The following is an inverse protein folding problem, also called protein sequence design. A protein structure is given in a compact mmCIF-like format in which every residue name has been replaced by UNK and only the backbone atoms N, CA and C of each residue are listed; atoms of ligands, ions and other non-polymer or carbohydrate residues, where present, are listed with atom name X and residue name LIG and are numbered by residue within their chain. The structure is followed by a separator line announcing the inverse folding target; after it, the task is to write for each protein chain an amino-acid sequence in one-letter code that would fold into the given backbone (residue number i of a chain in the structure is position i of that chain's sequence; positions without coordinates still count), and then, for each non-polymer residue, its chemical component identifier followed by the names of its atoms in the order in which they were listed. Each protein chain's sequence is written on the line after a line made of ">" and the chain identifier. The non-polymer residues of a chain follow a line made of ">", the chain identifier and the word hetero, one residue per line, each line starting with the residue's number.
data_IF_452909323072
#
_entry.id   IF_452909323072
#
_cell.length_a   1.000
_cell.length_b   1.000
_cell.length_c   1.000
_cell.angle_alpha   90.00
_cell.angle_beta   90.00
_cell.angle_gamma   90.00
#
_symmetry.space_group_name_H-M   'P 1'
#
loop_
_entity.id
_entity.type
_entity.pdbx_description
1 polymer ?
#
# COMPACT_ATOMS: atom_id res chain seq x y z
N UNK A 1 26.19 14.60 3.83
CA UNK A 1 26.58 13.02 3.50
C UNK A 1 26.73 12.60 2.10
N UNK A 2 27.74 12.03 1.86
CA UNK A 2 27.72 11.55 0.24
C UNK A 2 26.86 9.85 0.65
N UNK A 3 26.85 9.87 -0.83
CA UNK A 3 25.34 8.78 -0.90
C UNK A 3 25.95 7.17 -0.02
N UNK A 4 27.07 7.14 0.05
CA UNK A 4 27.88 5.67 0.45
C UNK A 4 27.89 5.95 1.58
N UNK A 5 27.01 6.45 2.67
CA UNK A 5 27.32 5.96 4.00
C UNK A 5 26.02 5.85 4.41
N UNK A 6 24.82 5.70 3.62
CA UNK A 6 23.45 5.48 4.07
C UNK A 6 23.14 3.95 4.29
N UNK A 7 22.39 3.70 5.14
CA UNK A 7 22.34 2.08 5.38
C UNK A 7 21.23 1.59 4.31
N UNK A 8 21.95 0.25 3.90
CA UNK A 8 21.16 -0.63 2.63
C UNK A 8 19.92 -0.09 2.47
N UNK A 9 19.21 -0.38 3.42
CA UNK A 9 17.85 -0.30 3.84
C UNK A 9 17.76 1.36 3.10
N UNK A 10 17.85 2.18 3.44
CA UNK A 10 17.91 3.58 2.65
C UNK A 10 18.05 3.97 1.50
N UNK A 11 19.09 3.44 0.88
CA UNK A 11 19.23 3.47 -0.39
C UNK A 11 18.38 2.65 -1.20
N UNK A 12 18.23 1.59 -0.55
CA UNK A 12 16.85 0.69 -1.40
C UNK A 12 15.89 1.45 -1.35
N UNK A 13 15.22 1.96 -0.53
CA UNK A 13 14.08 3.10 -0.99
C UNK A 13 14.06 4.29 -1.60
N UNK A 14 15.43 4.93 -1.61
CA UNK A 14 15.84 6.03 -2.03
C UNK A 14 15.88 5.60 -4.09
N UNK A 15 15.83 4.51 -4.21
CA UNK A 15 15.94 3.85 -5.50
C UNK A 15 14.38 3.76 -6.01
N UNK A 16 13.99 3.03 -5.17
CA UNK A 16 12.73 2.47 -5.30
C UNK A 16 11.25 4.08 -5.41
N UNK A 17 11.92 5.30 -4.47
CA UNK A 17 11.30 6.31 -4.62
C UNK A 17 11.19 6.96 -5.76
N UNK A 18 12.78 7.40 -6.50
CA UNK A 18 12.83 7.47 -7.27
C UNK A 18 12.46 7.29 -8.57
N UNK A 19 12.35 5.40 -8.79
CA UNK A 19 11.84 4.92 -9.76
C UNK A 19 10.12 5.06 -9.81
N UNK A 20 9.37 4.86 -8.72
CA UNK A 20 8.24 5.28 -8.31
C UNK A 20 7.80 6.49 -9.06
N UNK A 21 8.46 7.64 -8.50
CA UNK A 21 8.25 8.79 -9.16
C UNK A 21 8.37 9.20 -10.55
N UNK A 22 9.58 8.28 -11.22
CA UNK A 22 9.63 8.26 -12.77
C UNK A 22 8.63 7.99 -13.20
N UNK A 23 7.72 6.48 -12.90
CA UNK A 23 6.79 5.79 -13.25
C UNK A 23 5.75 6.93 -13.49
N UNK A 24 5.18 7.53 -12.11
CA UNK A 24 3.86 8.35 -12.38
C UNK A 24 4.25 9.53 -13.32
N UNK A 25 5.33 10.03 -13.39
CA UNK A 25 5.60 10.93 -14.47
C UNK A 25 5.38 11.05 -15.91
N UNK A 26 5.59 9.40 -15.94
CA UNK A 26 5.78 9.05 -17.46
C UNK A 26 4.50 8.53 -18.03
N UNK A 27 3.50 7.76 -17.19
CA UNK A 27 2.57 7.38 -17.47
C UNK A 27 1.55 7.40 -16.49
N UNK A 28 0.47 7.06 -16.71
CA UNK A 28 -1.03 6.27 -15.76
C UNK A 28 -0.54 5.11 -15.38
N UNK A 29 -0.46 4.49 -13.95
CA UNK A 29 -0.14 3.28 -13.32
C UNK A 29 -0.85 3.05 -11.98
N UNK A 30 -0.61 2.15 -11.45
CA UNK A 30 -1.22 1.23 -10.47
C UNK A 30 0.03 1.16 -9.78
N UNK A 31 0.30 1.76 -8.26
CA UNK A 31 1.08 1.04 -7.62
C UNK A 31 0.77 0.93 -6.39
N UNK A 32 1.12 -0.59 -5.96
CA UNK A 32 0.62 -1.57 -4.72
C UNK A 32 1.77 -1.64 -4.13
N UNK A 33 1.64 -0.79 -2.83
CA UNK A 33 2.92 -0.66 -1.51
C UNK A 33 3.88 0.35 -1.89
N UNK A 34 4.71 -0.09 -1.19
CA UNK A 34 5.95 0.57 -1.28
C UNK A 34 6.13 2.23 -0.84
N UNK A 35 5.06 2.35 -0.04
CA UNK A 35 4.84 3.57 0.47
C UNK A 35 4.56 4.91 -0.89
N UNK A 36 3.94 4.36 -1.93
CA UNK A 36 3.73 5.04 -3.03
C UNK A 36 3.05 6.38 -2.58
N UNK A 37 1.62 6.04 -1.48
CA UNK A 37 0.93 7.73 -0.88
C UNK A 37 1.73 8.66 -0.50
N UNK A 38 3.21 7.99 0.66
CA UNK A 38 4.11 9.00 0.84
C UNK A 38 4.81 9.33 -0.25
N UNK A 39 5.65 9.08 -1.11
CA UNK A 39 6.37 9.49 -2.24
C UNK A 39 5.37 9.92 -3.03
N UNK A 40 4.10 10.13 -3.32
CA UNK A 40 3.61 10.86 -4.47
C UNK A 40 2.72 12.09 -3.82
N UNK A 41 2.58 12.05 -1.88
CA UNK A 41 1.69 12.67 -1.57
C UNK A 41 1.76 14.10 -2.26
N UNK A 42 2.68 14.94 -2.86
CA UNK A 42 2.64 16.56 -3.56
C UNK A 42 2.12 15.88 -5.23
N UNK A 43 2.09 14.81 -5.56
CA UNK A 43 1.24 14.73 -6.88
C UNK A 43 -0.09 14.62 -7.18
N UNK A 44 -0.54 15.96 -7.09
CA UNK A 44 -2.61 16.02 -7.55
C UNK A 44 -3.16 15.22 -8.69
N UNK A 45 -2.38 14.35 -9.24
CA UNK A 45 -3.08 13.25 -10.36
C UNK A 45 -2.84 11.73 -9.46
N UNK A 46 -2.22 11.77 -8.06
CA UNK A 46 -2.67 10.72 -7.48
C UNK A 46 -3.46 10.55 -6.41
N UNK A 47 -4.16 9.29 -6.55
CA UNK A 47 -5.08 8.90 -5.84
C UNK A 47 -4.48 7.66 -4.82
N UNK A 48 -4.95 8.17 -3.56
CA UNK A 48 -4.63 7.13 -2.59
C UNK A 48 -5.11 6.32 -2.05
N UNK A 49 -4.89 5.68 -2.31
CA UNK A 49 -6.33 4.52 -1.47
C UNK A 49 -5.58 3.19 -0.28
N UNK A 50 -5.85 3.01 0.38
CA UNK A 50 -5.74 2.02 1.57
C UNK A 50 -7.15 0.80 1.52
N UNK A 51 -7.00 -0.26 1.25
CA UNK A 51 -7.83 -1.64 1.70
C UNK A 51 -7.08 -2.45 2.66
N UNK A 52 -8.48 -2.51 3.30
CA UNK A 52 -8.32 -3.08 4.32
C UNK A 52 -9.51 -4.50 4.32
N UNK A 53 -9.12 -5.67 5.28
CA UNK A 53 -10.15 -6.39 6.15
C UNK A 53 -9.59 -7.31 6.97
N UNK A 54 -11.22 -8.24 7.99
CA UNK A 54 -10.63 -8.63 8.95
C UNK A 54 -9.73 -9.40 8.98
N UNK A 55 -8.91 -9.61 9.59
CA UNK A 55 -7.89 -10.43 9.88
C UNK A 55 -7.82 -12.23 9.62
N UNK A 56 -9.56 -12.53 9.87
CA UNK A 56 -9.75 -13.87 9.66
C UNK A 56 -9.65 -13.82 7.71
N UNK A 57 -10.57 -13.02 7.64
CA UNK A 57 -10.55 -13.02 5.89
C UNK A 57 -9.40 -12.54 4.86
N UNK A 58 -8.62 -11.48 5.67
CA UNK A 58 -7.23 -11.85 5.16
C UNK A 58 -6.15 -13.29 5.26
N UNK A 59 -6.61 -13.78 5.97
CA UNK A 59 -6.06 -15.45 6.48
C UNK A 59 -6.79 -16.18 5.61
N UNK A 60 -8.21 -16.37 5.53
CA UNK A 60 -8.86 -16.84 4.62
C UNK A 60 -7.92 -17.12 2.71
N UNK A 61 -8.11 -15.48 2.17
CA UNK A 61 -7.59 -15.26 1.30
C UNK A 61 -6.35 -15.58 1.04
N UNK A 62 -5.47 -15.72 1.73
CA UNK A 62 -3.61 -15.67 1.84
C UNK A 62 -3.92 -17.37 1.95
N UNK A 63 -4.58 -18.34 2.60
CA UNK A 63 -4.68 -19.84 2.69
C UNK A 63 -4.88 -19.91 1.35
N UNK A 64 -6.34 -19.58 0.46
CA UNK A 64 -6.62 -20.29 -1.04
C UNK A 64 -5.53 -19.41 -1.90
N UNK A 65 -4.83 -18.83 -2.22
CA UNK A 65 -4.12 -18.33 -2.66
C UNK A 65 -2.75 -18.96 -2.87
N UNK A 66 -2.32 -18.65 -1.36
CA UNK A 66 -1.01 -19.87 -1.64
C UNK A 66 -0.51 -21.02 -0.76
N UNK A 67 -2.24 -21.71 -0.60
CA UNK A 67 -1.99 -23.34 -0.86
C UNK A 67 -1.70 -23.47 0.83
N UNK A 68 -1.81 -22.94 1.65
CA UNK A 68 -1.38 -23.22 3.11
C UNK A 68 -2.28 -23.63 4.15
N UNK A 69 -1.96 -23.82 5.21
CA UNK A 69 -3.10 -24.01 6.21
C UNK A 69 -3.60 -22.57 7.05
N UNK A 70 -4.76 -22.57 7.65
CA UNK A 70 -5.36 -21.81 8.33
C UNK A 70 -4.40 -20.77 8.91
N UNK A 71 -2.90 -21.56 9.72
CA UNK A 71 -2.65 -21.36 11.28
C UNK A 71 -1.21 -20.80 10.40
N UNK A 72 -0.92 -21.05 9.59
CA UNK A 72 0.91 -20.75 8.64
C UNK A 72 -0.31 -19.23 7.54
N UNK A 73 -1.13 -19.18 7.59
CA UNK A 73 -1.53 -18.22 6.76
C UNK A 73 -1.86 -16.88 7.55
N UNK A 74 -2.42 -17.12 8.55
CA UNK A 74 -2.61 -15.84 9.95
C UNK A 74 -1.67 -15.31 10.39
N UNK A 75 -0.33 -16.62 10.35
CA UNK A 75 1.02 -15.83 10.93
C UNK A 75 1.68 -15.26 10.08
N UNK A 76 1.23 -16.06 8.39
CA UNK A 76 2.16 -14.79 7.38
C UNK A 76 1.59 -13.44 7.03
N UNK A 77 -0.12 -13.51 7.73
CA UNK A 77 -0.49 -11.75 7.54
C UNK A 77 -0.45 -11.26 8.81
N UNK A 78 -0.04 -11.85 9.53
CA UNK A 78 0.49 -11.06 11.19
C UNK A 78 1.60 -10.39 10.54
N UNK A 79 2.74 -11.20 10.37
CA UNK A 79 4.33 -11.02 9.58
C UNK A 79 4.11 -9.98 9.08
N UNK A 80 3.03 -10.19 7.29
CA UNK A 80 3.48 -9.13 6.49
C UNK A 80 3.06 -7.83 7.07
N UNK A 81 2.08 -7.54 7.50
CA UNK A 81 1.21 -6.58 8.12
C UNK A 81 1.91 -5.50 9.55
N UNK A 82 2.73 -6.54 10.00
CA UNK A 82 4.20 -6.44 10.81
C UNK A 82 5.19 -5.03 9.99
N UNK A 83 5.53 -5.95 9.44
CA UNK A 83 6.87 -5.52 8.38
C UNK A 83 6.56 -4.29 7.63
N UNK A 84 5.06 -4.28 7.17
CA UNK A 84 4.64 -2.92 6.50
C UNK A 84 4.23 -1.87 7.27
N UNK A 85 4.10 -1.92 8.70
CA UNK A 85 4.13 -0.86 9.91
C UNK A 85 5.39 -0.69 10.27
N UNK A 86 6.26 -1.50 10.07
CA UNK A 86 7.18 -0.96 10.86
C UNK A 86 8.50 -0.36 9.40
N UNK A 87 7.58 -0.25 7.91
CA UNK A 87 8.49 -0.06 7.28
C UNK A 87 8.10 1.61 7.14
N UNK A 88 6.79 1.59 6.81
CA UNK A 88 6.80 2.88 7.13
C UNK A 88 6.59 3.75 8.12
N UNK A 89 6.83 3.38 9.35
CA UNK A 89 7.22 4.06 11.09
C UNK A 89 8.33 4.80 10.44
N UNK A 90 9.52 3.57 10.04
CA UNK A 90 11.05 4.11 9.96
C UNK A 90 10.36 5.17 8.80
N UNK A 91 10.62 5.04 7.56
CA UNK A 91 9.84 6.22 6.41
C UNK A 91 9.16 7.52 6.56
N UNK A 92 8.70 7.07 7.04
CA UNK A 92 7.30 8.53 7.43
C UNK A 92 7.01 9.49 8.32
N UNK A 93 7.17 8.39 9.81
CA UNK A 93 7.00 8.74 10.83
C UNK A 93 5.46 8.50 11.12
N UNK A 94 4.63 8.24 10.83
CA UNK A 94 3.59 8.12 10.69
C UNK A 94 3.31 6.38 10.94
N UNK A 95 1.85 6.32 10.84
CA UNK A 95 1.06 4.89 10.86
C UNK A 95 0.95 4.41 9.77
N UNK A 96 1.08 3.13 9.97
CA UNK A 96 0.55 2.33 8.70
C UNK A 96 -0.98 1.98 8.50
N UNK A 97 -2.15 2.61 7.47
CA UNK A 97 -3.43 2.81 7.79
C UNK A 97 -3.85 3.93 8.52
N UNK A 98 -2.96 4.85 8.67
CA UNK A 98 -3.46 6.19 9.40
C UNK A 98 -4.10 6.89 8.13
N UNK A 99 -5.48 7.22 8.44
CA UNK A 99 -6.73 7.77 7.59
C UNK A 99 -6.03 8.99 6.80
N UNK A 100 -5.40 9.67 7.17
CA UNK A 100 -4.62 10.64 6.85
C UNK A 100 -3.70 11.14 5.62
N UNK A 101 -3.33 9.76 5.32
CA UNK A 101 -2.36 9.88 4.14
C UNK A 101 -3.02 9.45 3.38
N UNK A 102 -4.59 9.02 3.15
CA UNK A 102 -5.13 8.46 1.85
C UNK A 102 -6.31 9.12 1.69
N UNK A 103 -6.86 9.12 0.26
CA UNK A 103 -8.18 9.84 -0.08
C UNK A 103 -9.08 8.89 0.11
N UNK A 104 -8.82 7.61 -0.13
CA UNK A 104 -9.81 6.38 0.60
C UNK A 104 -9.24 5.47 1.49
N UNK A 105 -9.60 4.75 2.41
CA UNK A 105 -10.11 3.70 3.13
C UNK A 105 -10.79 3.00 3.19
N UNK A 106 -10.78 1.73 2.37
CA UNK A 106 -11.88 0.62 2.41
C UNK A 106 -11.88 -0.83 2.58
N UNK A 107 -12.90 -1.19 3.51
CA UNK A 107 -12.80 -2.21 3.48
C UNK A 107 -13.54 -3.70 3.17
N UNK A 108 -13.02 -4.20 1.73
CA UNK A 108 -13.15 -4.80 1.41
C UNK A 108 -13.61 -6.21 1.56
N UNK A 109 -13.99 -6.89 2.81
CA UNK A 109 -14.71 -7.85 2.91
C UNK A 109 -16.12 -7.62 3.39
N UNK A 110 -16.49 -6.31 3.52
CA UNK A 110 -18.10 -5.65 3.18
C UNK A 110 -18.67 -5.82 1.92
N UNK A 111 -17.32 -5.81 0.65
CA UNK A 111 -18.32 -5.56 -0.28
C UNK A 111 -17.72 -6.52 -1.51
N UNK A 112 -16.50 -7.53 -0.96
CA UNK A 112 -15.88 -8.24 -2.22
C UNK A 112 -15.36 -7.59 -3.02
N UNK A 113 -14.07 -8.16 -3.97
CA UNK A 113 -12.91 -7.54 -4.79
C UNK A 113 -13.67 -6.89 -5.98
N UNK A 114 -14.98 -7.53 -6.42
CA UNK A 114 -15.26 -6.33 -7.62
C UNK A 114 -16.06 -5.08 -7.41
N UNK A 115 -16.70 -5.12 -6.35
CA UNK A 115 -17.13 -4.27 -5.83
C UNK A 115 -16.48 -3.19 -5.45
N UNK A 116 -15.85 -3.22 -4.55
CA UNK A 116 -14.64 -2.64 -4.01
C UNK A 116 -13.52 -1.78 -5.10
N UNK A 117 -13.61 -2.96 -6.18
CA UNK A 117 -12.79 -2.00 -7.29
C UNK A 117 -13.45 -1.08 -7.84
N UNK A 118 -14.70 -1.07 -8.14
CA UNK A 118 -15.86 -0.34 -8.66
C UNK A 118 -15.92 1.02 -7.91
N UNK A 119 -15.72 0.90 -6.44
CA UNK A 119 -16.26 2.15 -5.99
C UNK A 119 -14.59 2.87 -5.53
N UNK A 120 -13.79 2.32 -6.16
CA UNK A 120 -12.54 3.19 -6.01
C UNK A 120 -11.95 3.79 -7.42
N UNK A 121 -12.78 3.23 -8.25
CA UNK A 121 -12.21 3.76 -9.51
C UNK A 121 -13.92 4.83 -9.75
N UNK A 122 -15.08 4.50 -9.43
CA UNK A 122 -15.94 5.69 -9.74
C UNK A 122 -15.61 6.76 -8.77
N UNK A 123 -15.25 6.56 -7.86
CA UNK A 123 -14.26 7.68 -6.48
C UNK A 123 -13.26 8.50 -7.38
N UNK A 124 -12.16 7.70 -7.89
CA UNK A 124 -11.14 8.08 -8.82
C UNK A 124 -12.09 9.33 -10.11
N UNK A 125 -12.21 8.45 -10.62
CA UNK A 125 -13.18 10.01 -11.98
C UNK A 125 -13.73 10.67 -11.48
N UNK A 126 -14.78 10.56 -10.16
CA UNK A 126 -15.47 12.14 -9.87
C UNK A 126 -14.32 12.83 -9.11
N UNK A 127 -13.26 12.26 -8.32
CA UNK A 127 -12.52 13.37 -8.24
C UNK A 127 -11.08 13.58 -9.70
N UNK A 128 -10.63 13.25 -10.37
CA UNK A 128 -9.97 13.60 -11.22
C UNK A 128 -11.08 14.35 -12.56
N UNK A 129 -12.34 14.57 -12.52
CA UNK A 129 -13.02 15.68 -13.20
C UNK A 129 -12.96 16.67 -13.34
#
# INVERSE_FOLDING_TARGET
>A
MEKEELPKVDQLFEKESELIQELARKESCVIVGRLGNYILKDMPTAYHVFISADMAVEAERVAARDHMSPEAALAKVKKVNHERAVHCKHFTKTDWGNVKNYDLCIKSDDFGVEETAKIIADLFEKKMA
#
